data_IF_824595851748
#
_entry.id   IF_824595851748
#
_cell.length_a   1.000
_cell.length_b   1.000
_cell.length_c   1.000
_cell.angle_alpha   90.00
_cell.angle_beta   90.00
_cell.angle_gamma   90.00
#
_symmetry.space_group_name_H-M   'P 1'
#
loop_
_entity.id
_entity.type
_entity.pdbx_description
1 polymer ?
#
# COMPACT_ATOMS: atom_id res chain seq x y z
N UNK A 1 -21.42 -13.68 -14.55
CA UNK A 1 -21.70 -12.12 -14.28
C UNK A 1 -20.73 -11.45 -14.68
N UNK A 2 -20.96 -9.98 -15.03
CA UNK A 2 -20.05 -9.11 -15.87
C UNK A 2 -19.33 -7.67 -14.41
N UNK A 3 -18.50 -7.69 -14.75
CA UNK A 3 -18.07 -6.46 -13.42
C UNK A 3 -17.73 -5.42 -13.93
N UNK A 4 -17.72 -4.65 -13.88
CA UNK A 4 -16.88 -3.15 -14.14
C UNK A 4 -16.04 -2.95 -13.06
N UNK A 5 -14.44 -2.29 -13.32
CA UNK A 5 -13.88 -1.96 -12.42
C UNK A 5 -13.53 -0.73 -13.10
N UNK A 6 -13.42 0.32 -11.84
CA UNK A 6 -12.93 1.59 -12.25
C UNK A 6 -12.12 1.95 -11.41
N UNK A 7 -10.62 2.53 -12.02
CA UNK A 7 -9.53 3.12 -11.75
C UNK A 7 -8.88 4.31 -12.24
N UNK A 8 -8.74 5.36 -11.71
CA UNK A 8 -7.97 6.62 -12.12
C UNK A 8 -7.11 6.25 -13.27
N UNK A 9 -5.72 5.17 -12.98
CA UNK A 9 -4.76 5.45 -13.44
C UNK A 9 -4.32 4.01 -13.58
N UNK A 10 -3.92 3.24 -14.12
CA UNK A 10 -3.08 1.96 -14.06
C UNK A 10 -1.44 1.99 -14.40
N UNK A 11 -0.50 1.66 -13.73
CA UNK A 11 0.73 1.19 -13.91
C UNK A 11 1.30 0.33 -13.26
N UNK A 12 2.14 -0.60 -13.88
CA UNK A 12 2.80 -1.69 -13.29
C UNK A 12 3.19 -2.10 -11.41
N UNK A 13 3.92 -0.62 -11.01
CA UNK A 13 4.05 -0.71 -9.64
C UNK A 13 3.27 -0.17 -8.42
N UNK A 14 2.45 -0.07 -8.85
CA UNK A 14 1.13 0.46 -7.89
C UNK A 14 0.73 -0.59 -7.10
N UNK A 15 1.11 -0.23 -5.82
CA UNK A 15 0.05 -1.92 -4.88
C UNK A 15 -1.20 -2.12 -5.23
N UNK A 16 -2.35 -0.60 -4.96
CA UNK A 16 -3.37 -0.43 -5.37
C UNK A 16 -3.73 -1.37 -6.76
N UNK A 17 -3.34 -0.78 -7.77
CA UNK A 17 -2.87 -1.22 -9.27
C UNK A 17 -2.41 -3.12 -9.39
N UNK A 18 -1.93 -3.31 -8.91
CA UNK A 18 -1.68 -4.70 -8.85
C UNK A 18 -2.61 -5.47 -8.03
N UNK A 19 -3.22 -5.26 -7.33
CA UNK A 19 -4.40 -5.96 -6.55
C UNK A 19 -5.31 -5.80 -7.41
N UNK A 20 -5.91 -4.42 -8.14
CA UNK A 20 -7.07 -4.83 -9.10
C UNK A 20 -6.79 -5.38 -10.21
N UNK A 21 -5.55 -5.82 -10.64
CA UNK A 21 -5.39 -7.05 -12.10
C UNK A 21 -5.69 -8.43 -11.40
N UNK A 22 -4.93 -8.90 -10.26
CA UNK A 22 -5.41 -9.79 -9.60
C UNK A 22 -6.62 -10.08 -9.13
N UNK A 23 -7.61 -9.28 -8.36
CA UNK A 23 -8.86 -9.62 -8.06
C UNK A 23 -9.51 -9.88 -9.93
N UNK A 24 -9.12 -9.10 -10.12
CA UNK A 24 -10.08 -8.95 -12.01
C UNK A 24 -9.66 -10.73 -12.33
N UNK A 25 -8.12 -11.19 -12.73
CA UNK A 25 -7.87 -12.08 -13.08
C UNK A 25 -8.60 -13.76 -12.20
N UNK A 26 -8.56 -13.08 -10.59
CA UNK A 26 -9.66 -14.44 -10.35
C UNK A 26 -10.69 -14.46 -9.93
N UNK A 27 -11.55 -13.11 -10.48
CA UNK A 27 -12.91 -12.85 -11.23
C UNK A 27 -13.06 -13.76 -12.56
N UNK A 28 -12.43 -13.49 -12.74
CA UNK A 28 -12.38 -14.34 -14.63
C UNK A 28 -11.79 -16.18 -14.33
N UNK A 29 -11.36 -16.34 -13.61
CA UNK A 29 -10.72 -17.90 -13.18
C UNK A 29 -11.98 -18.20 -13.09
N UNK A 30 -13.07 -18.12 -12.21
CA UNK A 30 -14.20 -18.43 -11.46
C UNK A 30 -15.41 -17.96 -12.57
N UNK A 31 -15.27 -17.71 -14.19
CA UNK A 31 -16.07 -18.30 -15.26
C UNK A 31 -17.47 -16.66 -15.43
N UNK A 32 -16.28 -15.83 -14.88
CA UNK A 32 -17.05 -14.32 -14.75
C UNK A 32 -16.61 -13.60 -15.48
N UNK A 33 -16.67 -12.22 -16.25
CA UNK A 33 -16.20 -11.39 -17.21
C UNK A 33 -15.69 -9.88 -16.53
N UNK A 34 -14.77 -9.47 -16.57
CA UNK A 34 -14.20 -8.27 -16.09
C UNK A 34 -13.88 -6.81 -17.05
N UNK A 35 -14.52 -5.59 -16.81
CA UNK A 35 -14.06 -4.92 -17.66
C UNK A 35 -13.59 -3.87 -16.99
N UNK A 36 -12.30 -3.27 -17.33
CA UNK A 36 -11.49 -2.42 -16.76
C UNK A 36 -11.68 -0.96 -17.50
N UNK A 37 -12.16 0.28 -16.51
CA UNK A 37 -12.16 1.55 -16.79
C UNK A 37 -11.45 2.75 -16.34
N UNK A 38 -10.45 3.47 -17.37
CA UNK A 38 -9.48 3.84 -16.58
C UNK A 38 -9.09 5.22 -17.46
N UNK A 39 -8.58 5.95 -16.69
CA UNK A 39 -8.39 7.17 -17.19
C UNK A 39 -6.62 7.29 -18.44
N UNK A 40 -5.65 6.28 -18.04
CA UNK A 40 -4.78 5.71 -18.65
C UNK A 40 -4.10 4.37 -18.29
N UNK A 41 -3.39 3.70 -19.06
CA UNK A 41 -2.93 2.46 -18.95
C UNK A 41 -1.36 2.34 -19.04
N UNK A 42 -0.14 2.44 -18.52
CA UNK A 42 0.78 1.69 -18.95
C UNK A 42 1.58 0.29 -18.63
N UNK A 43 1.98 -0.27 -19.70
CA UNK A 43 2.05 -1.43 -19.61
C UNK A 43 1.24 -2.34 -20.32
N UNK A 44 1.81 -4.04 -19.99
CA UNK A 44 0.82 -4.30 -21.23
C UNK A 44 -0.18 -4.71 -20.93
N UNK A 45 -1.41 -4.97 -21.84
CA UNK A 45 -2.77 -5.16 -22.05
C UNK A 45 -2.96 -6.74 -20.79
N UNK A 46 -4.02 -7.03 -20.08
CA UNK A 46 -3.89 -8.24 -19.34
C UNK A 46 -4.74 -9.23 -20.44
N UNK A 47 -4.46 -10.22 -20.58
CA UNK A 47 -4.47 -11.23 -21.17
C UNK A 47 -5.99 -12.24 -20.69
N UNK A 48 -6.88 -12.79 -21.64
CA UNK A 48 -7.83 -13.22 -21.74
C UNK A 48 -8.91 -12.47 -21.59
N UNK A 49 -10.20 -12.42 -20.97
CA UNK A 49 -11.23 -12.31 -20.34
C UNK A 49 -11.66 -11.12 -19.54
N UNK A 50 -10.59 -10.19 -20.02
CA UNK A 50 -10.38 -8.58 -19.19
C UNK A 50 -10.17 -7.87 -20.38
N UNK A 51 -11.19 -6.70 -20.44
CA UNK A 51 -11.25 -5.77 -21.53
C UNK A 51 -11.05 -4.80 -20.88
N UNK A 52 -10.30 -3.77 -21.23
CA UNK A 52 -9.46 -2.66 -20.98
C UNK A 52 -10.14 -1.49 -21.85
N UNK A 53 -10.79 -0.86 -20.78
CA UNK A 53 -11.20 0.78 -21.70
C UNK A 53 -10.26 1.77 -20.93
N UNK A 54 -9.97 2.76 -22.11
CA UNK A 54 -8.96 3.93 -21.84
C UNK A 54 -10.07 5.25 -22.05
N UNK A 55 -10.02 5.92 -21.25
CA UNK A 55 -11.33 6.92 -21.22
C UNK A 55 -10.24 7.94 -21.16
N UNK A 56 -9.46 8.86 -22.08
CA UNK A 56 -8.94 9.95 -21.86
C UNK A 56 -10.02 11.03 -21.44
N UNK A 57 -9.22 11.79 -20.17
CA UNK A 57 -10.27 12.74 -19.55
C UNK A 57 -8.97 13.77 -19.31
N UNK A 58 -9.21 15.11 -20.24
CA UNK A 58 -8.91 16.40 -19.82
C UNK A 58 -9.12 17.17 -18.52
N UNK A 59 -8.27 18.07 -17.80
CA UNK A 59 -9.42 18.84 -16.63
C UNK A 59 -7.81 19.69 -16.23
N UNK A 60 -7.63 21.00 -16.06
CA UNK A 60 -6.75 21.71 -15.14
C UNK A 60 -6.11 21.29 -13.95
N UNK A 61 -7.39 20.66 -13.44
CA UNK A 61 -7.35 20.39 -11.78
C UNK A 61 -7.77 18.60 -11.64
N UNK A 62 -6.77 17.98 -11.13
CA UNK A 62 -7.15 16.27 -11.01
C UNK A 62 -8.36 15.87 -10.49
N UNK A 63 -9.49 16.66 -9.58
CA UNK A 63 -10.47 16.61 -9.06
C UNK A 63 -11.51 16.73 -10.43
N UNK A 64 -12.04 18.07 -11.86
CA UNK A 64 -12.06 17.97 -12.34
C UNK A 64 -11.97 16.89 -13.94
N UNK A 65 -10.78 16.11 -13.97
CA UNK A 65 -10.56 15.11 -14.55
C UNK A 65 -10.91 14.21 -14.30
N UNK A 66 -10.52 13.89 -13.00
CA UNK A 66 -11.53 12.33 -12.29
C UNK A 66 -13.12 12.61 -12.16
N UNK A 67 -13.95 13.61 -12.23
CA UNK A 67 -14.96 14.28 -12.60
C UNK A 67 -15.56 13.36 -13.74
N UNK A 68 -14.96 14.08 -14.94
CA UNK A 68 -15.24 13.88 -16.41
C UNK A 68 -15.10 12.45 -16.59
N UNK A 69 -13.94 11.96 -16.13
CA UNK A 69 -14.34 9.97 -16.53
C UNK A 69 -15.21 9.51 -15.51
N UNK A 70 -15.39 9.87 -14.78
CA UNK A 70 -16.27 9.25 -14.24
C UNK A 70 -17.66 9.64 -14.74
N UNK A 71 -18.49 10.79 -14.97
CA UNK A 71 -19.32 10.80 -15.72
C UNK A 71 -18.98 9.50 -17.07
N UNK A 72 -18.47 9.54 -18.07
CA UNK A 72 -17.94 9.34 -19.21
C UNK A 72 -18.04 7.57 -18.88
N UNK A 73 -17.36 7.00 -17.80
CA UNK A 73 -17.23 5.58 -17.39
C UNK A 73 -18.90 5.17 -16.97
N UNK A 74 -19.47 6.30 -16.63
CA UNK A 74 -21.29 5.68 -15.97
C UNK A 74 -21.89 5.64 -17.17
N UNK A 75 -21.76 7.01 -18.29
CA UNK A 75 -22.06 6.43 -19.51
C UNK A 75 -21.70 5.64 -20.33
N UNK A 76 -21.14 5.08 -20.28
CA UNK A 76 -20.46 3.81 -20.81
C UNK A 76 -21.38 1.91 -20.49
N UNK A 77 -21.14 2.12 -19.09
CA UNK A 77 -22.05 1.49 -18.06
C UNK A 77 -22.93 1.45 -18.81
N UNK A 78 -24.08 2.34 -18.41
CA UNK A 78 -25.52 2.56 -18.98
C UNK A 78 -25.78 2.17 -20.73
N UNK A 79 -25.08 2.83 -20.93
CA UNK A 79 -25.01 2.24 -22.61
C UNK A 79 -24.94 0.69 -23.07
N UNK A 80 -24.31 0.05 -22.17
CA UNK A 80 -23.94 -1.32 -22.23
C UNK A 80 -25.22 -1.91 -21.75
N UNK A 81 -25.76 -1.35 -20.76
CA UNK A 81 -27.45 -1.78 -20.16
C UNK A 81 -28.49 -1.79 -21.11
N UNK A 82 -28.28 -0.95 -21.74
CA UNK A 82 -29.22 -0.57 -23.10
C UNK A 82 -29.35 -1.07 -24.30
N UNK A 83 -27.76 -2.46 -24.29
CA UNK A 83 -27.39 -3.35 -25.50
C UNK A 83 -28.11 -4.24 -24.50
N UNK A 84 -28.34 -4.89 -23.68
CA UNK A 84 -28.65 -5.79 -22.94
C UNK A 84 -27.48 -6.98 -22.40
N UNK A 85 -26.10 -5.78 -22.29
CA UNK A 85 -24.81 -6.12 -21.20
C UNK A 85 -25.15 -5.37 -20.27
N UNK A 86 -25.91 -5.44 -19.76
CA UNK A 86 -25.75 -4.64 -18.10
C UNK A 86 -24.76 -5.30 -17.32
N UNK A 87 -23.61 -4.15 -16.44
CA UNK A 87 -23.23 -4.77 -15.08
C UNK A 87 -23.96 -5.33 -13.90
N UNK A 88 -23.48 -6.26 -13.44
CA UNK A 88 -23.95 -6.81 -12.18
C UNK A 88 -23.74 -6.42 -11.22
N UNK A 89 -22.16 -5.55 -11.16
CA UNK A 89 -21.36 -5.08 -9.97
C UNK A 89 -20.61 -4.03 -10.51
N UNK A 90 -20.46 -2.90 -10.45
CA UNK A 90 -19.73 -1.40 -10.36
C UNK A 90 -18.50 -1.72 -8.70
N UNK A 91 -17.51 -1.92 -9.50
CA UNK A 91 -16.00 -2.16 -7.91
C UNK A 91 -15.35 -0.73 -8.19
N UNK A 92 -14.75 0.23 -7.18
CA UNK A 92 -14.32 1.29 -7.47
C UNK A 92 -13.10 0.51 -6.49
N UNK A 93 -12.02 1.11 -7.08
CA UNK A 93 -10.14 0.91 -6.78
C UNK A 93 -10.09 2.78 -6.41
N UNK A 94 -10.84 3.99 -6.86
CA UNK A 94 -10.55 5.05 -6.05
C UNK A 94 -12.03 5.74 -5.77
N UNK A 95 -11.92 6.56 -4.68
CA UNK A 95 -13.21 7.02 -4.64
C UNK A 95 -13.59 7.49 -5.41
N UNK A 96 -15.29 7.22 -5.64
CA UNK A 96 -16.41 7.86 -6.33
C UNK A 96 -17.98 7.76 -5.86
N UNK A 97 -18.14 8.31 -6.59
CA UNK A 97 -19.86 8.10 -6.12
C UNK A 97 -20.32 6.63 -7.14
N UNK A 98 -21.85 6.05 -6.89
CA UNK A 98 -22.23 5.40 -7.52
C UNK A 98 -22.10 3.83 -8.24
N UNK A 99 -20.22 3.16 -6.46
CA UNK A 99 -20.01 2.13 -6.52
C UNK A 99 -20.78 1.17 -5.64
N UNK A 100 -20.67 -0.15 -6.36
CA UNK A 100 -21.82 -0.94 -5.60
C UNK A 100 -20.51 -1.75 -4.57
N UNK A 101 -19.46 -1.53 -5.07
CA UNK A 101 -18.18 -2.13 -4.03
C UNK A 101 -17.32 -1.45 -3.94
N UNK A 102 -16.73 -0.97 -2.74
CA UNK A 102 -15.00 -0.06 -2.82
C UNK A 102 -14.32 -0.76 -2.05
N UNK A 103 -13.02 -0.87 -3.05
CA UNK A 103 -11.86 -1.47 -2.06
C UNK A 103 -10.61 -0.10 -1.81
N UNK A 104 -11.31 -0.24 -0.28
CA UNK A 104 -10.56 0.69 0.67
C UNK A 104 -8.96 0.74 0.93
N UNK A 105 -8.34 1.30 -0.27
CA UNK A 105 -6.71 1.00 -0.51
C UNK A 105 -5.93 2.51 0.04
N UNK A 106 -6.79 3.88 0.13
CA UNK A 106 -6.50 4.81 0.23
C UNK A 106 -6.99 5.05 1.67
N UNK A 107 -6.01 5.71 2.91
CA UNK A 107 -7.13 6.23 3.91
C UNK A 107 -7.74 7.16 3.96
N UNK A 108 -8.55 7.32 5.33
CA UNK A 108 -9.62 8.02 5.48
C UNK A 108 -9.51 9.31 4.86
N UNK A 109 -10.14 10.24 3.77
CA UNK A 109 -9.52 11.33 3.26
C UNK A 109 -10.10 12.37 4.45
N UNK A 110 -11.07 12.25 5.18
CA UNK A 110 -11.53 13.58 6.07
C UNK A 110 -10.34 13.67 7.34
N UNK A 111 -10.00 12.29 7.81
CA UNK A 111 -9.29 12.02 9.10
C UNK A 111 -7.95 12.91 8.44
N UNK A 112 -7.43 12.08 7.37
CA UNK A 112 -6.19 13.29 6.99
C UNK A 112 -6.50 14.45 6.82
N UNK A 113 -7.74 15.58 6.13
CA UNK A 113 -7.98 16.28 5.53
C UNK A 113 -7.40 17.21 7.27
N UNK A 114 -8.11 16.98 8.27
CA UNK A 114 -8.57 17.39 9.72
C UNK A 114 -6.75 17.61 10.26
N UNK A 115 -6.30 16.25 9.79
CA UNK A 115 -5.19 16.13 10.66
C UNK A 115 -3.83 16.78 10.27
N UNK A 116 -3.83 16.93 9.14
CA UNK A 116 -2.63 17.18 8.31
C UNK A 116 -2.98 19.27 7.40
N UNK A 117 -3.92 19.10 7.69
CA UNK A 117 -4.01 20.86 6.61
C UNK A 117 -5.10 21.78 7.68
N UNK A 118 -4.76 22.88 6.81
CA UNK A 118 -5.24 23.82 7.93
C UNK A 118 -6.80 23.87 7.70
N UNK A 119 -7.74 24.98 7.71
CA UNK A 119 -8.97 25.12 8.16
C UNK A 119 -9.19 25.28 6.54
N UNK A 120 -8.91 26.69 5.80
CA UNK A 120 -8.82 27.35 4.56
C UNK A 120 -8.54 25.95 3.85
N UNK A 121 -7.90 24.80 3.72
CA UNK A 121 -8.03 23.89 2.45
C UNK A 121 -9.22 23.49 2.57
N UNK A 122 -10.00 23.56 3.41
CA UNK A 122 -11.89 22.78 3.03
C UNK A 122 -12.70 23.76 2.69
N UNK A 123 -12.45 24.71 2.17
CA UNK A 123 -13.03 25.36 1.46
C UNK A 123 -12.92 25.52 0.19
N UNK A 124 -11.77 24.47 -0.48
CA UNK A 124 -11.37 24.59 -1.88
C UNK A 124 -12.23 23.63 -2.33
N UNK A 125 -12.48 23.47 -3.85
CA UNK A 125 -13.04 22.88 -4.73
C UNK A 125 -12.66 21.43 -4.37
N UNK A 126 -11.35 21.17 -4.31
CA UNK A 126 -10.67 20.11 -4.19
C UNK A 126 -11.16 19.27 -2.95
N UNK A 127 -11.05 19.42 -2.01
CA UNK A 127 -11.75 19.30 -0.82
C UNK A 127 -13.11 18.65 -1.02
N UNK A 128 -14.07 19.40 -1.27
CA UNK A 128 -15.32 19.36 -0.73
C UNK A 128 -15.49 18.26 -2.27
N UNK A 129 -15.21 17.84 -3.55
CA UNK A 129 -15.21 17.04 -4.21
C UNK A 129 -14.66 15.90 -3.43
N UNK A 130 -13.59 15.55 -2.69
CA UNK A 130 -12.94 14.44 -2.33
C UNK A 130 -13.95 14.15 -1.22
N UNK A 131 -14.20 14.73 -0.69
CA UNK A 131 -15.31 14.81 0.48
C UNK A 131 -16.44 14.39 0.34
N UNK A 132 -16.95 14.46 -0.95
CA UNK A 132 -18.30 14.13 -1.33
C UNK A 132 -18.27 12.57 -2.17
N UNK A 133 -17.43 12.33 -2.88
CA UNK A 133 -16.99 11.21 -3.15
C UNK A 133 -16.92 10.44 -1.49
N UNK A 134 -15.80 10.41 -0.45
CA UNK A 134 -15.69 9.77 -0.10
C UNK A 134 -17.44 9.66 1.21
N UNK A 135 -18.30 10.83 1.56
CA UNK A 135 -19.05 10.29 1.94
C UNK A 135 -20.10 9.70 1.11
N UNK A 136 -20.42 9.57 0.00
CA UNK A 136 -21.44 8.78 -0.80
C UNK A 136 -21.20 7.51 -0.62
N UNK A 137 -19.96 7.27 -0.12
CA UNK A 137 -19.35 5.89 -0.41
C UNK A 137 -19.31 5.50 1.21
N UNK A 138 -19.43 6.11 2.16
CA UNK A 138 -19.36 5.97 3.96
C UNK A 138 -20.74 6.00 4.58
N UNK A 139 -21.51 6.70 4.16
CA UNK A 139 -22.07 7.51 4.90
C UNK A 139 -23.61 6.53 4.93
N UNK A 140 -23.94 6.24 6.51
CA UNK A 140 -24.91 5.20 7.34
C UNK A 140 -25.59 4.81 6.22
N UNK A 141 -26.32 5.04 5.72
CA UNK A 141 -27.38 4.77 4.18
C UNK A 141 -27.21 4.54 2.93
N UNK A 142 -25.61 4.76 2.94
CA UNK A 142 -25.14 4.13 1.49
C UNK A 142 -24.98 2.12 1.61
N UNK A 143 -25.34 2.00 0.44
CA UNK A 143 -25.85 0.73 -0.02
C UNK A 143 -24.44 0.30 -0.54
N UNK A 144 -23.64 1.13 -0.71
CA UNK A 144 -21.96 0.59 -1.25
C UNK A 144 -21.19 -0.54 -0.21
N UNK A 145 -20.93 -1.37 -0.59
CA UNK A 145 -20.10 -2.55 0.31
C UNK A 145 -18.70 -2.51 0.11
N UNK A 146 -18.04 -2.49 1.37
CA UNK A 146 -16.30 -2.21 1.57
C UNK A 146 -15.58 -3.34 1.73
N UNK A 147 -14.42 -3.58 1.15
CA UNK A 147 -13.24 -3.81 1.00
C UNK A 147 -12.41 -3.55 1.79
N UNK A 148 -12.36 -3.91 2.82
CA UNK A 148 -11.05 -2.81 3.89
C UNK A 148 -10.12 -4.02 4.32
N UNK A 149 -8.95 -3.28 4.43
CA UNK A 149 -7.64 -3.82 4.55
C UNK A 149 -7.15 -3.39 6.04
N UNK A 150 -7.51 -2.25 6.50
CA UNK A 150 -6.81 -1.72 7.92
C UNK A 150 -8.30 -1.68 8.66
N UNK A 151 -8.01 -1.89 10.45
CA UNK A 151 -8.98 -1.91 11.26
C UNK A 151 -8.32 -0.27 12.00
N UNK A 152 -7.45 0.73 11.58
CA UNK A 152 -7.33 1.50 11.47
C UNK A 152 -7.87 2.60 11.21
N UNK A 153 -8.24 1.97 9.20
CA UNK A 153 -9.41 2.96 8.46
C UNK A 153 -10.78 2.67 9.47
N UNK A 154 -10.98 1.56 9.33
CA UNK A 154 -12.44 1.32 9.37
C UNK A 154 -12.51 2.28 10.70
N UNK A 155 -12.14 2.45 12.35
CA UNK A 155 -12.06 2.91 13.10
C UNK A 155 -12.38 4.62 12.71
N UNK A 156 -11.59 5.07 11.69
CA UNK A 156 -11.83 6.66 11.06
C UNK A 156 -12.97 6.49 10.30
N UNK A 157 -13.69 5.41 9.39
CA UNK A 157 -14.76 5.44 8.68
C UNK A 157 -16.08 5.88 9.87
N UNK A 158 -15.90 5.11 10.81
CA UNK A 158 -17.05 4.53 11.68
C UNK A 158 -17.17 6.28 12.69
N UNK A 159 -16.54 6.39 13.00
CA UNK A 159 -16.02 8.19 13.21
C UNK A 159 -16.68 9.17 12.78
N UNK A 160 -16.38 9.32 11.47
CA UNK A 160 -16.69 10.06 10.74
C UNK A 160 -17.95 10.24 9.85
N UNK A 161 -18.08 9.03 9.66
CA UNK A 161 -19.77 8.89 8.52
C UNK A 161 -20.75 7.64 9.24
N UNK A 162 -20.51 7.78 10.61
CA UNK A 162 -21.60 6.05 10.96
C UNK A 162 -21.48 5.03 10.37
N UNK A 163 -20.44 4.51 9.77
CA UNK A 163 -20.22 3.45 8.52
C UNK A 163 -21.19 2.21 9.11
N UNK A 164 -22.12 1.67 9.24
CA UNK A 164 -22.50 0.11 9.45
C UNK A 164 -21.42 -0.92 9.32
N UNK A 165 -21.52 -2.07 10.42
CA UNK A 165 -19.94 -2.55 10.49
C UNK A 165 -20.76 -3.79 9.55
N UNK A 166 -21.43 -3.90 9.27
CA UNK A 166 -21.92 -5.22 8.13
C UNK A 166 -21.69 -4.74 6.58
N UNK A 167 -21.20 -3.66 6.58
CA UNK A 167 -21.12 -3.61 5.05
C UNK A 167 -19.14 -3.45 4.84
N UNK A 168 -18.36 -4.09 5.70
CA UNK A 168 -16.90 -3.96 5.95
C UNK A 168 -16.97 -5.35 5.88
N UNK A 169 -16.01 -5.70 5.02
CA UNK A 169 -15.60 -7.15 4.63
C UNK A 169 -14.39 -6.95 4.76
N UNK A 170 -13.50 -7.29 5.64
CA UNK A 170 -12.06 -7.51 6.25
C UNK A 170 -11.48 -8.24 5.13
N UNK A 171 -10.37 -7.59 4.39
CA UNK A 171 -9.50 -8.67 3.19
C UNK A 171 -8.43 -9.08 3.99
N UNK A 172 -7.98 -10.08 4.81
CA UNK A 172 -6.66 -10.27 4.75
C UNK A 172 -5.71 -9.97 3.88
N UNK A 173 -4.02 -9.90 4.25
CA UNK A 173 -3.09 -9.32 3.50
C UNK A 173 -2.80 -10.41 2.73
N UNK A 174 -2.68 -10.17 1.72
CA UNK A 174 -2.01 -11.20 0.53
C UNK A 174 -0.69 -11.15 0.26
N UNK A 175 0.15 -12.15 -0.03
CA UNK A 175 1.24 -12.32 -0.12
C UNK A 175 1.82 -12.98 -1.96
N UNK A 176 1.87 -12.70 -2.62
CA UNK A 176 2.09 -13.41 -4.06
C UNK A 176 3.32 -14.70 -3.56
N UNK A 177 2.46 -16.05 -3.94
CA UNK A 177 3.07 -16.62 -3.97
C UNK A 177 4.45 -17.13 -5.06
N UNK A 178 5.65 -17.38 -4.42
CA UNK A 178 7.10 -17.49 -5.32
C UNK A 178 7.97 -16.20 -5.73
N UNK A 179 7.10 -15.17 -5.15
CA UNK A 179 7.78 -13.65 -5.36
C UNK A 179 8.92 -13.87 -4.03
N UNK A 180 8.94 -14.07 -2.98
CA UNK A 180 9.44 -14.50 -1.97
C UNK A 180 10.22 -15.30 -1.62
N UNK A 181 10.56 -16.30 -2.10
CA UNK A 181 11.46 -17.06 -2.23
C UNK A 181 12.90 -17.03 -1.34
N UNK A 182 12.98 -18.16 -0.31
CA UNK A 182 14.31 -17.83 -0.29
C UNK A 182 15.32 -18.23 -0.45
N UNK A 183 16.26 -17.27 -0.77
CA UNK A 183 17.64 -17.92 -1.73
C UNK A 183 18.52 -17.82 -0.52
N UNK A 184 19.82 -18.13 -0.77
CA UNK A 184 21.25 -18.47 0.04
C UNK A 184 21.12 -17.20 0.56
N UNK A 185 21.33 -17.01 2.12
CA UNK A 185 21.08 -15.20 2.82
C UNK A 185 22.84 -14.81 2.22
N UNK A 186 23.73 -15.86 2.68
CA UNK A 186 25.48 -15.24 2.25
C UNK A 186 25.18 -14.68 0.73
N UNK A 187 24.79 -15.21 -0.08
CA UNK A 187 24.80 -14.50 -1.37
C UNK A 187 24.07 -13.40 -1.84
N UNK A 188 22.52 -13.16 -0.92
CA UNK A 188 21.76 -12.22 -1.04
C UNK A 188 22.87 -11.07 -0.15
N UNK A 189 23.37 -11.39 0.66
CA UNK A 189 24.19 -10.06 1.56
C UNK A 189 25.12 -9.24 0.87
N UNK A 190 25.87 -10.59 -0.68
CA UNK A 190 27.05 -10.41 -0.92
C UNK A 190 26.33 -9.14 -2.44
N UNK A 191 25.19 -9.66 -2.62
CA UNK A 191 24.80 -9.63 -4.00
C UNK A 191 23.93 -7.80 -3.82
N UNK A 192 23.69 -7.52 -2.29
CA UNK A 192 23.15 -6.22 -1.75
C UNK A 192 24.12 -5.32 -1.82
N UNK A 193 25.37 -5.77 -1.10
CA UNK A 193 26.75 -5.14 -0.93
C UNK A 193 27.42 -4.38 -2.28
N UNK A 194 27.51 -5.33 -3.08
CA UNK A 194 28.22 -5.34 -4.56
C UNK A 194 27.29 -4.26 -5.22
N UNK A 195 25.74 -5.04 -5.09
CA UNK A 195 25.05 -3.99 -5.96
C UNK A 195 25.16 -2.08 -5.70
N UNK A 196 25.42 -2.19 -4.23
CA UNK A 196 25.80 -0.26 -4.03
C UNK A 196 27.24 -0.59 -3.68
N UNK A 197 28.18 -0.78 -3.75
CA UNK A 197 29.35 -0.59 -3.85
C UNK A 197 30.07 -0.92 -1.91
N UNK A 198 28.83 -1.33 -0.99
CA UNK A 198 29.52 -1.52 0.40
C UNK A 198 30.38 -2.49 0.79
N UNK A 199 31.02 -2.06 2.03
CA UNK A 199 31.57 -2.99 2.52
C UNK A 199 31.07 -4.55 3.24
N UNK A 200 32.11 -5.34 2.68
CA UNK A 200 31.09 -6.85 3.32
C UNK A 200 30.25 -7.13 4.95
N UNK A 201 31.06 -6.07 5.84
CA UNK A 201 30.64 -6.26 7.00
C UNK A 201 29.81 -4.79 7.37
N UNK A 202 29.30 -4.20 6.50
CA UNK A 202 28.09 -2.63 6.95
C UNK A 202 26.88 -2.80 6.87
N UNK A 203 26.19 -2.82 8.12
CA UNK A 203 24.67 -2.70 8.27
C UNK A 203 24.23 -2.22 7.91
N UNK A 204 23.20 -2.74 6.95
CA UNK A 204 21.73 -1.74 6.04
C UNK A 204 21.10 -2.33 6.66
N UNK A 205 20.45 -1.04 6.89
CA UNK A 205 18.93 -0.53 6.94
C UNK A 205 18.35 -0.41 5.26
N UNK A 206 16.87 -0.72 5.23
CA UNK A 206 16.67 -0.74 4.25
C UNK A 206 15.12 -0.14 3.83
N UNK A 207 14.78 0.51 2.91
CA UNK A 207 13.27 1.79 3.51
C UNK A 207 12.88 1.35 2.03
N UNK A 208 11.62 0.30 1.57
CA UNK A 208 11.42 0.10 0.48
C UNK A 208 10.09 1.02 0.16
N UNK A 209 9.60 1.78 -1.42
CA UNK A 209 8.52 2.54 -1.32
C UNK A 209 8.38 3.76 -1.67
N UNK A 210 7.50 4.08 -2.72
CA UNK A 210 7.53 5.28 -3.19
C UNK A 210 6.43 6.04 -2.12
N UNK A 211 6.51 7.53 -2.30
CA UNK A 211 5.80 8.51 -1.02
C UNK A 211 6.96 8.57 0.06
N UNK A 212 8.48 8.91 -0.40
CA UNK A 212 9.40 9.27 1.06
C UNK A 212 9.03 10.04 1.90
N UNK A 213 8.91 11.05 1.98
CA UNK A 213 8.09 12.18 2.77
C UNK A 213 7.27 11.35 3.36
N UNK A 214 5.96 10.29 3.20
CA UNK A 214 5.15 9.86 3.77
C UNK A 214 5.87 8.66 4.81
N UNK A 215 6.70 7.91 4.02
CA UNK A 215 7.10 6.47 4.40
C UNK A 215 8.10 7.07 5.97
N UNK A 216 8.56 8.63 6.02
CA UNK A 216 9.35 8.86 6.63
C UNK A 216 10.52 8.49 6.78
N UNK A 217 11.13 8.22 5.71
CA UNK A 217 12.89 8.76 5.20
C UNK A 217 13.43 9.16 5.44
N UNK A 218 12.43 11.05 6.08
CA UNK A 218 13.37 11.90 6.99
C UNK A 218 13.69 11.55 8.22
N UNK A 219 12.90 10.97 8.77
CA UNK A 219 13.16 10.15 10.16
C UNK A 219 14.04 9.48 10.26
N UNK A 220 14.29 8.16 9.67
CA UNK A 220 15.29 7.54 9.16
C UNK A 220 16.93 8.35 8.91
N UNK A 221 17.16 9.13 8.30
CA UNK A 221 17.82 9.80 7.90
C UNK A 221 18.16 10.55 9.17
N UNK A 222 17.29 11.20 10.44
CA UNK A 222 17.94 11.44 11.45
C UNK A 222 17.67 10.65 13.17
N UNK A 223 17.70 9.37 12.58
CA UNK A 223 17.99 7.93 13.51
C UNK A 223 19.32 7.24 13.05
N UNK A 224 19.79 7.85 11.58
CA UNK A 224 20.96 7.70 11.28
C UNK A 224 22.14 8.42 11.59
N UNK A 225 21.97 9.82 11.42
CA UNK A 225 22.75 11.12 12.17
C UNK A 225 22.65 10.87 13.54
N UNK A 226 22.20 10.44 14.20
CA UNK A 226 22.21 9.97 15.56
C UNK A 226 22.92 9.02 16.23
N UNK A 227 23.26 7.93 15.24
CA UNK A 227 24.31 6.29 15.76
C UNK A 227 25.46 7.40 16.31
N UNK A 228 26.06 6.72 17.24
CA UNK A 228 27.78 6.99 17.72
C UNK A 228 28.27 6.71 16.30
N UNK A 229 29.35 8.07 16.53
CA UNK A 229 30.46 7.87 15.50
C UNK A 229 31.04 6.08 14.81
N UNK A 230 31.19 5.85 15.84
CA UNK A 230 31.58 4.00 15.46
C UNK A 230 30.85 3.50 14.75
N UNK A 231 29.66 3.14 15.06
CA UNK A 231 28.70 3.06 14.26
C UNK A 231 28.38 3.47 13.14
N UNK A 232 28.22 4.56 13.15
CA UNK A 232 27.83 5.53 11.60
C UNK A 232 28.56 5.05 10.48
N UNK A 233 29.97 4.57 11.28
CA UNK A 233 31.04 4.51 9.96
C UNK A 233 30.78 3.41 8.67
N UNK A 234 30.06 2.39 9.57
CA UNK A 234 29.74 0.93 8.99
C UNK A 234 28.26 0.83 8.30
N UNK A 235 27.58 1.56 9.18
CA UNK A 235 26.12 1.96 8.52
C UNK A 235 25.53 2.42 7.57
N UNK A 236 24.82 1.65 6.48
CA UNK A 236 24.28 2.41 5.26
C UNK A 236 22.49 2.04 5.41
N UNK A 237 22.14 3.07 4.96
CA UNK A 237 20.65 3.29 5.04
C UNK A 237 20.22 3.23 3.48
N UNK A 238 19.92 2.25 3.07
CA UNK A 238 19.30 2.36 1.27
C UNK A 238 17.91 2.38 1.60
N UNK A 239 17.32 3.56 0.60
CA UNK A 239 15.73 3.80 0.38
C UNK A 239 15.66 3.35 -1.09
N UNK A 240 14.90 2.33 -1.67
CA UNK A 240 14.43 2.27 -2.79
C UNK A 240 12.61 2.84 -2.97
N UNK A 241 12.77 3.33 -4.24
CA UNK A 241 11.60 4.13 -4.45
C UNK A 241 11.12 5.10 -5.93
N UNK A 242 10.55 5.61 -6.21
CA UNK A 242 10.34 6.24 -7.60
C UNK A 242 10.00 7.50 -7.08
N UNK A 243 10.55 8.46 -6.11
CA UNK A 243 10.25 9.83 -5.95
C UNK A 243 11.43 10.37 -5.83
N UNK A 244 11.95 11.80 -5.83
CA UNK A 244 12.83 12.49 -6.06
C UNK A 244 13.36 12.73 -4.53
N UNK A 245 14.96 12.30 -4.89
CA UNK A 245 15.95 12.30 -3.99
C UNK A 245 16.36 13.47 -3.61
N UNK A 246 16.46 14.62 -4.38
CA UNK A 246 17.16 15.66 -4.36
C UNK A 246 17.09 16.64 -2.59
N UNK A 247 15.64 16.47 -2.09
CA UNK A 247 15.31 16.90 -0.59
C UNK A 247 15.86 15.99 0.41
N UNK A 248 15.96 14.92 0.35
CA UNK A 248 16.80 13.76 1.36
C UNK A 248 18.47 13.76 1.13
N UNK A 249 18.74 13.82 0.01
CA UNK A 249 20.09 14.08 0.23
C UNK A 249 20.42 15.19 0.68
N UNK A 250 19.93 16.49 0.45
CA UNK A 250 20.44 17.91 0.89
C UNK A 250 20.21 17.39 2.55
N UNK A 251 19.27 17.01 2.90
CA UNK A 251 19.00 16.64 4.41
C UNK A 251 20.47 15.76 4.74
N UNK A 252 20.37 14.79 4.50
CA UNK A 252 21.56 14.16 4.27
C UNK A 252 23.41 14.58 4.56
N UNK A 253 23.27 15.18 3.53
CA UNK A 253 24.36 16.34 3.19
C UNK A 253 24.58 17.38 4.86
N UNK A 254 23.03 18.27 5.04
CA UNK A 254 23.58 19.09 5.92
C UNK A 254 23.56 18.22 7.46
N UNK A 255 22.73 17.35 7.51
CA UNK A 255 23.69 16.31 8.87
C UNK A 255 24.74 16.04 8.79
N UNK A 256 25.39 15.57 7.60
CA UNK A 256 27.14 15.01 7.54
C UNK A 256 26.84 13.64 7.51
N UNK A 257 25.38 12.99 7.15
CA UNK A 257 25.96 11.40 7.18
C UNK A 257 25.27 11.02 5.00
N UNK A 258 25.25 12.33 4.00
CA UNK A 258 25.57 11.69 2.97
C UNK A 258 26.04 10.16 2.06
N UNK A 259 27.22 10.14 2.73
CA UNK A 259 28.14 8.99 2.21
C UNK A 259 27.28 7.37 3.04
N UNK A 260 26.34 7.82 3.90
CA UNK A 260 25.46 6.38 4.69
C UNK A 260 24.44 6.23 4.06
N UNK A 261 23.47 7.09 2.88
CA UNK A 261 22.45 7.54 2.61
C UNK A 261 22.46 6.96 1.14
N UNK A 262 21.93 5.73 0.30
CA UNK A 262 21.51 5.66 -0.92
C UNK A 262 20.35 5.34 -1.10
N UNK A 263 20.07 6.17 -2.29
CA UNK A 263 18.51 6.65 -2.28
C UNK A 263 18.76 6.03 -4.21
N UNK A 264 18.06 4.87 -4.27
CA UNK A 264 17.81 4.02 -5.05
C UNK A 264 16.07 4.24 -6.01
N UNK A 265 15.82 4.22 -7.74
CA UNK A 265 14.85 4.12 -7.83
C UNK A 265 13.90 2.94 -7.80
N UNK A 266 12.84 2.35 -8.23
CA UNK A 266 12.03 1.40 -8.01
C UNK A 266 13.00 -0.05 -8.75
N UNK A 267 13.30 -0.93 -8.51
CA UNK A 267 14.22 -2.08 -8.95
C UNK A 267 13.28 -3.39 -8.58
N UNK A 268 13.50 -4.34 -9.56
CA UNK A 268 12.59 -6.05 -9.93
C UNK A 268 13.16 -6.71 -8.61
N UNK A 269 14.52 -6.52 -8.43
CA UNK A 269 15.17 -7.78 -7.41
C UNK A 269 14.86 -7.05 -5.92
N UNK A 270 13.82 -6.72 -5.74
CA UNK A 270 13.58 -5.93 -4.04
C UNK A 270 13.26 -7.00 -3.01
N UNK A 271 13.11 -8.25 -3.23
CA UNK A 271 13.17 -9.38 -2.69
C UNK A 271 15.08 -9.64 -2.35
N UNK A 272 15.48 -9.77 -3.10
CA UNK A 272 17.11 -10.13 -2.78
C UNK A 272 17.17 -9.11 -2.26
N UNK A 273 17.26 -7.70 -2.23
CA UNK A 273 17.58 -6.70 -1.31
C UNK A 273 17.33 -6.69 -0.11
N UNK A 274 15.76 -7.55 0.19
CA UNK A 274 15.45 -7.57 1.41
C UNK A 274 15.82 -8.99 2.33
N UNK A 275 16.39 -9.65 1.44
CA UNK A 275 17.53 -10.84 1.75
C UNK A 275 18.29 -10.67 2.49
N UNK A 276 19.13 -9.73 1.63
CA UNK A 276 20.52 -8.93 2.06
C UNK A 276 21.06 -8.26 2.85
N UNK A 277 19.45 -7.42 3.53
CA UNK A 277 19.76 -6.15 4.20
C UNK A 277 19.51 -7.15 5.78
N UNK A 278 19.97 -6.31 7.14
CA UNK A 278 20.06 -6.81 8.20
C UNK A 278 18.85 -6.05 8.86
N UNK A 279 17.96 -4.92 8.57
CA UNK A 279 16.81 -4.74 8.91
C UNK A 279 15.86 -3.39 8.26
N UNK A 280 14.86 -3.97 7.91
CA UNK A 280 13.69 -3.10 7.37
C UNK A 280 13.53 -1.99 8.20
N UNK A 281 13.48 -0.87 7.98
CA UNK A 281 12.85 0.13 8.72
C UNK A 281 11.51 1.02 7.76
N UNK A 282 10.85 1.45 8.07
CA UNK A 282 9.70 1.92 7.84
C UNK A 282 8.69 2.84 9.02
N UNK A 283 9.49 4.14 9.27
CA UNK A 283 8.73 5.19 9.68
C UNK A 283 7.93 5.82 9.63
N UNK A 284 6.92 5.56 8.83
CA UNK A 284 6.08 6.20 8.14
C UNK A 284 5.16 7.14 9.43
N UNK A 285 4.62 8.07 8.27
CA UNK A 285 3.64 9.22 9.18
C UNK A 285 2.22 8.94 9.19
N UNK A 286 2.32 7.72 8.41
CA UNK A 286 0.82 7.05 8.41
C UNK A 286 0.96 6.20 7.12
N UNK A 287 0.55 4.99 7.26
CA UNK A 287 0.53 4.03 6.16
C UNK A 287 -0.82 3.24 6.48
N UNK A 288 -1.46 2.81 5.09
CA UNK A 288 -3.25 2.16 5.28
C UNK A 288 -2.54 0.83 6.13
N UNK A 289 -1.99 0.18 4.93
CA UNK A 289 -1.94 -1.53 5.60
C UNK A 289 -0.28 -1.53 5.78
N UNK A 290 0.63 -1.15 4.77
CA UNK A 290 2.27 -1.34 4.62
C UNK A 290 2.57 -2.82 4.15
N UNK A 291 1.71 -3.13 3.03
CA UNK A 291 2.16 -4.72 2.58
C UNK A 291 3.67 -4.61 2.30
N UNK A 292 4.49 -3.74 2.42
CA UNK A 292 6.00 -4.41 2.66
C UNK A 292 6.65 -4.55 3.72
N UNK A 293 6.09 -3.97 5.01
CA UNK A 293 6.62 -4.77 6.06
C UNK A 293 6.14 -6.41 6.26
N UNK A 294 5.00 -6.97 5.27
CA UNK A 294 5.04 -8.35 5.40
C UNK A 294 6.02 -8.96 4.58
N UNK A 295 6.53 -8.28 3.43
CA UNK A 295 7.38 -8.51 2.33
C UNK A 295 8.37 -8.70 3.24
N UNK A 296 8.82 -7.69 3.86
CA UNK A 296 9.95 -8.08 4.65
C UNK A 296 10.27 -9.04 5.33
N UNK A 297 9.23 -9.36 6.37
CA UNK A 297 8.79 -10.32 6.98
C UNK A 297 9.02 -11.95 6.67
N UNK A 298 8.43 -12.01 5.26
CA UNK A 298 8.54 -13.35 4.06
C UNK A 298 10.10 -13.54 3.33
N UNK A 299 11.08 -12.45 3.74
CA UNK A 299 12.28 -12.40 3.19
C UNK A 299 12.81 -12.88 4.54
N UNK A 300 12.33 -12.54 5.78
CA UNK A 300 12.90 -13.32 7.14
C UNK A 300 14.44 -11.69 7.51
N UNK A 301 13.32 -10.80 7.26
CA UNK A 301 13.99 -9.29 7.66
C UNK A 301 13.57 -9.13 8.58
N UNK A 302 14.10 -8.62 9.89
CA UNK A 302 13.32 -7.89 10.91
C UNK A 302 13.08 -6.48 10.72
N UNK A 303 11.99 -6.26 11.16
CA UNK A 303 11.67 -4.85 11.40
C UNK A 303 11.56 -3.88 11.93
N UNK A 304 11.69 -2.47 11.48
CA UNK A 304 11.26 -1.58 12.38
C UNK A 304 10.55 -0.59 11.83
N UNK A 305 9.20 -0.46 12.62
CA UNK A 305 8.17 0.20 11.87
C UNK A 305 7.52 1.38 13.21
N UNK A 306 6.48 1.92 12.68
CA UNK A 306 6.07 3.04 13.67
C UNK A 306 4.57 2.31 13.76
N UNK A 307 3.95 2.69 14.75
CA UNK A 307 2.59 2.02 15.39
C UNK A 307 1.25 2.83 14.52
N UNK A 308 1.79 4.17 13.57
CA UNK A 308 0.91 4.67 12.53
C UNK A 308 0.72 3.85 11.07
N UNK A 309 1.64 2.55 11.06
CA UNK A 309 1.68 1.68 9.88
C UNK A 309 0.44 0.70 10.04
N UNK A 310 -0.80 0.83 9.54
CA UNK A 310 -1.89 -0.67 9.58
C UNK A 310 -1.61 -1.96 10.05
N UNK A 311 -0.25 -2.81 9.48
CA UNK A 311 0.08 -3.59 9.34
C UNK A 311 1.42 -3.78 10.67
N UNK A 312 1.87 -2.73 11.45
CA UNK A 312 2.34 -2.61 12.09
C UNK A 312 2.67 -3.78 13.44
N UNK A 313 1.20 -4.52 13.88
CA UNK A 313 0.58 -5.10 14.62
C UNK A 313 1.26 -6.37 14.66
N UNK A 314 1.50 -7.06 12.92
CA UNK A 314 2.36 -8.03 12.63
C UNK A 314 3.21 -8.63 13.01
N UNK A 315 4.23 -7.21 13.08
CA UNK A 315 5.54 -6.87 13.58
C UNK A 315 5.59 -7.50 15.10
N UNK A 316 4.60 -6.81 16.04
CA UNK A 316 4.69 -7.05 17.14
C UNK A 316 3.76 -8.13 17.75
N UNK A 317 2.95 -8.68 17.44
CA UNK A 317 2.49 -10.17 17.52
C UNK A 317 3.09 -11.47 17.08
N UNK A 318 3.87 -11.02 15.70
CA UNK A 318 5.36 -12.19 15.81
C UNK A 318 6.23 -11.73 16.31
N UNK A 319 6.70 -11.07 17.15
CA UNK A 319 7.86 -10.94 17.66
C UNK A 319 9.22 -10.59 16.68
N UNK A 320 8.80 -9.97 15.45
CA UNK A 320 9.45 -9.91 14.29
C UNK A 320 10.47 -8.60 14.58
N UNK A 321 10.56 -7.85 15.65
CA UNK A 321 11.21 -6.79 15.15
C UNK A 321 10.75 -5.97 16.02
N UNK A 322 10.72 -4.18 16.15
CA UNK A 322 10.39 -3.44 17.02
C UNK A 322 9.09 -2.53 16.34
N UNK A 323 8.37 -1.59 17.09
CA UNK A 323 7.39 -1.05 16.70
C UNK A 323 7.55 0.30 17.57
N UNK A 324 8.08 1.38 16.88
CA UNK A 324 7.59 2.61 17.52
C UNK A 324 6.56 3.07 17.53
N UNK A 325 5.82 3.69 19.08
CA UNK A 325 5.17 4.27 19.73
C UNK A 325 4.20 5.43 19.05
N UNK A 326 2.79 5.29 18.98
CA UNK A 326 1.89 6.59 18.63
C UNK A 326 1.88 7.59 19.51
N UNK A 327 2.07 8.62 20.01
CA UNK A 327 2.06 9.21 19.36
C UNK A 327 3.68 9.68 18.83
N UNK A 328 4.01 9.55 17.58
CA UNK A 328 5.64 9.44 17.20
C UNK A 328 6.66 10.17 17.79
N UNK A 329 8.03 9.92 18.45
CA UNK A 329 8.85 10.60 19.27
C UNK A 329 9.93 10.35 18.26
N UNK A 330 10.93 10.89 18.09
CA UNK A 330 11.85 11.12 17.06
C UNK A 330 13.58 10.55 18.28
N UNK A 331 13.39 11.12 19.56
CA UNK A 331 14.51 10.31 20.19
C UNK A 331 14.11 8.91 20.44
N UNK A 332 12.75 8.47 20.87
CA UNK A 332 12.99 7.15 20.94
C UNK A 332 12.50 6.49 19.57
N UNK A 333 12.51 6.87 18.56
CA UNK A 333 12.92 5.97 17.64
C UNK A 333 14.49 6.18 16.83
N UNK A 334 15.16 7.06 17.15
CA UNK A 334 16.68 6.93 17.02
C UNK A 334 17.53 5.85 18.38
N UNK A 335 16.74 5.59 19.59
CA UNK A 335 17.05 4.69 20.20
C UNK A 335 16.56 3.13 19.96
N UNK A 336 15.13 3.04 19.10
CA UNK A 336 15.03 1.77 18.87
C UNK A 336 15.74 1.72 16.99
N UNK A 337 16.50 2.09 16.83
CA UNK A 337 17.03 2.12 15.84
C UNK A 337 18.51 1.68 15.98
N UNK A 338 19.29 2.35 17.16
CA UNK A 338 20.07 1.69 17.37
C UNK A 338 20.22 0.37 18.10
N UNK A 339 19.21 0.54 19.06
CA UNK A 339 18.73 -1.47 19.45
C UNK A 339 18.42 -2.71 18.17
N UNK A 340 17.67 -2.24 17.31
CA UNK A 340 18.33 -3.22 16.07
C UNK A 340 19.40 -3.86 15.45
N UNK A 341 19.86 -2.40 15.85
CA UNK A 341 21.67 -3.18 15.12
C UNK A 341 22.73 -3.78 16.50
N UNK A 342 22.44 -3.33 17.26
CA UNK A 342 22.85 -3.94 18.71
C UNK A 342 22.11 -5.78 18.95
N UNK A 343 21.13 -5.45 18.50
CA UNK A 343 20.46 -6.21 19.44
C UNK A 343 20.75 -8.03 19.26
N UNK A 344 21.14 -8.82 20.07
CA UNK A 344 21.48 -10.00 19.32
C UNK A 344 20.07 -11.48 18.82
N UNK A 345 18.99 -10.72 19.51
CA UNK A 345 17.32 -11.08 18.76
C UNK A 345 16.99 -11.45 17.44
N UNK A 346 18.06 -10.84 16.96
CA UNK A 346 17.70 -10.30 15.32
C UNK A 346 17.79 -11.91 14.60
N UNK A 347 18.35 -12.91 15.14
CA UNK A 347 17.82 -14.16 13.99
C UNK A 347 16.35 -14.54 14.59
N UNK A 348 16.48 -14.78 15.86
CA UNK A 348 15.13 -15.02 16.28
C UNK A 348 13.98 -14.02 15.81
N UNK A 349 13.92 -12.63 15.58
CA UNK A 349 13.65 -11.88 14.88
C UNK A 349 12.71 -12.20 13.35
N UNK A 350 13.82 -12.61 12.69
CA UNK A 350 13.77 -13.42 11.52
C UNK A 350 13.34 -15.08 11.39
N UNK A 351 13.20 -15.66 12.01
CA UNK A 351 12.70 -17.04 12.35
C UNK A 351 11.18 -16.72 12.22
N UNK A 352 10.78 -15.76 13.47
CA UNK A 352 9.19 -15.16 13.72
C UNK A 352 8.73 -14.94 12.71
N UNK A 353 9.56 -13.41 12.10
CA UNK A 353 8.76 -13.16 10.79
C UNK A 353 8.35 -14.16 9.40
N UNK A 354 9.47 -15.30 9.24
CA UNK A 354 9.11 -16.09 8.36
C UNK A 354 8.02 -16.89 8.98
N UNK A 355 8.13 -17.25 10.29
CA UNK A 355 7.10 -18.34 10.61
C UNK A 355 5.42 -17.47 10.48
N UNK A 356 5.49 -16.46 10.79
CA UNK A 356 4.30 -15.76 10.52
C UNK A 356 3.79 -15.32 9.17
N UNK A 357 4.52 -14.98 8.52
CA UNK A 357 4.35 -15.25 7.23
C UNK A 357 3.51 -16.18 6.29
N UNK A 358 4.65 -16.92 6.59
CA UNK A 358 4.30 -18.72 6.05
C UNK A 358 2.59 -18.57 6.54
N UNK A 359 2.40 -18.47 7.68
CA UNK A 359 0.99 -18.61 8.29
C UNK A 359 0.07 -17.61 7.38
N UNK A 360 0.44 -16.64 6.85
CA UNK A 360 -0.29 -15.69 6.31
C UNK A 360 -0.34 -16.20 4.38
N UNK A 361 0.67 -16.71 4.21
CA UNK A 361 0.95 -17.23 3.04
C UNK A 361 -0.38 -18.31 2.39
N UNK A 362 -0.31 -19.53 3.91
CA UNK A 362 -1.32 -20.64 3.60
C UNK A 362 -2.88 -20.25 4.16
N UNK A 363 -3.05 -18.98 4.67
CA UNK A 363 -4.10 -18.99 5.18
C UNK A 363 -5.38 -17.79 3.74
N UNK A 364 -4.45 -17.00 3.01
CA UNK A 364 -5.00 -16.43 1.88
C UNK A 364 -4.34 -16.77 0.56
N UNK A 365 -5.00 -17.47 0.01
CA UNK A 365 -4.93 -18.02 -2.02
C UNK A 365 -5.02 -16.34 -2.47
N UNK A 366 -5.36 -15.57 -2.43
CA UNK A 366 -5.38 -14.11 -3.08
C UNK A 366 -7.01 -14.02 -3.79
N UNK A 367 -7.93 -15.04 -3.37
CA UNK A 367 -9.47 -14.72 -3.84
C UNK A 367 -10.16 -14.43 -3.16
N UNK A 368 -10.02 -13.76 -1.62
CA UNK A 368 -10.63 -13.26 -0.90
C UNK A 368 -11.73 -12.42 -1.20
N UNK A 369 -11.03 -11.37 -2.06
CA UNK A 369 -11.91 -10.17 -2.77
C UNK A 369 -12.80 -10.78 -3.51
N UNK A 370 -12.27 -11.55 -4.47
CA UNK A 370 -12.92 -12.16 -5.95
C UNK A 370 -14.15 -12.49 -5.26
N UNK A 371 -14.30 -13.69 -3.74
CA UNK A 371 -15.19 -14.23 -3.29
C UNK A 371 -16.56 -13.17 -2.82
N UNK A 372 -15.81 -12.11 -1.96
CA UNK A 372 -17.08 -11.61 -1.90
C UNK A 372 -17.12 -10.68 -2.88
N UNK A 373 -16.91 -9.99 -3.74
CA UNK A 373 -17.67 -9.49 -4.99
C UNK A 373 -18.41 -10.18 -5.40
N UNK A 374 -18.42 -11.20 -5.59
CA UNK A 374 -19.21 -12.67 -6.43
C UNK A 374 -20.17 -12.65 -5.46
N UNK A 375 -20.24 -12.71 -4.16
CA UNK A 375 -21.20 -12.62 -3.44
C UNK A 375 -22.20 -11.60 -3.14
N UNK A 376 -21.87 -10.13 -3.18
CA UNK A 376 -22.46 -9.21 -3.14
C UNK A 376 -23.40 -9.18 -4.72
N UNK A 377 -22.68 -9.37 -5.91
CA UNK A 377 -23.57 -9.67 -7.45
C UNK A 377 -24.59 -10.51 -6.93
N UNK A 378 -24.07 -11.42 -6.62
CA UNK A 378 -25.87 -12.78 -6.17
C UNK A 378 -26.55 -11.90 -5.76
N UNK A 379 -26.10 -11.94 -4.11
CA UNK A 379 -27.39 -10.88 -3.26
C UNK A 379 -27.91 -9.48 -4.22
N UNK A 380 -27.48 -8.79 -5.18
CA UNK A 380 -27.99 -7.84 -5.84
C UNK A 380 -28.67 -8.60 -6.90
N UNK A 381 -28.41 -9.78 -7.39
CA UNK A 381 -29.49 -10.43 -8.45
C UNK A 381 -30.69 -11.27 -7.67
N UNK A 382 -30.40 -11.77 -6.61
CA UNK A 382 -31.59 -12.03 -6.02
C UNK A 382 -32.85 -11.22 -5.30
N UNK A 383 -31.80 -9.65 -5.07
CA UNK A 383 -33.02 -8.77 -4.51
C UNK A 383 -34.14 -8.55 -5.81
N UNK A 384 -33.55 -8.68 -6.68
CA UNK A 384 -34.17 -8.46 -8.58
C UNK A 384 -34.95 -9.59 -9.12
N UNK A 385 -35.00 -10.15 -8.60
CA UNK A 385 -35.69 -11.38 -8.77
C UNK A 385 -37.09 -11.12 -7.60
#
# INVERSE_FOLDING_TARGET
MKFAFLIFKYFPFGGMQRDMLRIAREVTKRGHQVEIFTISWDGDLPDGDIRVHVIPARGLFNYSKYRRFIAEAYRQVDAAAGRGQAFDLIVGFNRMEGLDVYFAADPCFIERAHAQRNWLYRLTPRYRWFAQCEEAIFRRQAATEILLLSDIEKRHFQKWYATQDARFHFIPPFLSPGRFQLKDKTAMRRHLRDTFGFGANDFVYLLVGSGFAMKGLDRAILALAALPADRLASTRLVAVGQDNPKPFMQMAQRLGVAAQVTISKGRPDIPDLMQGADVYVHPAYRENTGLVILEALACGLPALVTATCGYAFHVSDAQAGLVAASPFDQQEFNRLFLQMMQSTEREQWSRNGLAHARKLLSANDGSAEARVLIAVAEKKRGVAD
#
